data_IF_251847979240
#
_entry.id   IF_251847979240
#
_cell.length_a   1.000
_cell.length_b   1.000
_cell.length_c   1.000
_cell.angle_alpha   90.00
_cell.angle_beta   90.00
_cell.angle_gamma   90.00
#
_symmetry.space_group_name_H-M   'P 1'
#
loop_
_entity.id
_entity.type
_entity.pdbx_description
1 polymer ?
#
# COMPACT_ATOMS: atom_id res chain seq x y z
N UNK A 1 8.89 -23.02 3.08
CA UNK A 1 10.48 -23.22 2.98
C UNK A 1 10.61 -24.71 2.42
N UNK A 2 9.95 -25.74 2.97
CA UNK A 2 10.10 -26.70 2.00
C UNK A 2 10.10 -27.05 0.15
N UNK A 3 9.41 -26.30 -0.30
CA UNK A 3 8.88 -26.19 -1.43
C UNK A 3 10.86 -25.63 -1.81
N UNK A 4 11.37 -24.47 -1.64
CA UNK A 4 12.82 -24.21 -1.71
C UNK A 4 13.60 -24.96 -1.82
N UNK A 5 13.56 -25.73 -0.62
CA UNK A 5 14.45 -26.75 -0.65
C UNK A 5 14.41 -27.71 -1.32
N UNK A 6 13.72 -28.79 -1.60
CA UNK A 6 12.77 -29.84 -2.49
C UNK A 6 12.49 -29.66 -3.57
N UNK A 7 12.53 -28.84 -4.49
CA UNK A 7 11.93 -28.32 -5.65
C UNK A 7 10.71 -28.35 -5.91
N UNK A 8 9.76 -28.70 -5.32
CA UNK A 8 8.43 -28.84 -5.22
C UNK A 8 7.49 -28.15 -5.32
N UNK A 9 6.86 -27.57 -6.09
CA UNK A 9 6.10 -26.04 -6.48
C UNK A 9 4.97 -26.34 -5.22
N UNK A 10 4.75 -25.15 -4.35
CA UNK A 10 3.74 -24.94 -3.50
C UNK A 10 2.59 -23.49 -4.13
N UNK A 11 1.79 -23.69 -4.20
CA UNK A 11 0.89 -22.24 -4.23
C UNK A 11 0.81 -21.46 -3.00
N UNK A 12 1.24 -20.14 -2.73
CA UNK A 12 0.34 -19.43 -1.66
C UNK A 12 -0.50 -17.97 -2.34
N UNK A 13 -1.22 -17.88 -1.63
CA UNK A 13 -1.59 -16.60 -1.48
C UNK A 13 -0.10 -15.01 -1.04
N UNK A 14 0.68 -14.35 -1.72
CA UNK A 14 1.45 -13.64 -1.98
C UNK A 14 1.81 -12.37 -1.85
N UNK A 15 2.30 -11.36 -0.68
CA UNK A 15 2.05 -9.95 -1.29
C UNK A 15 3.29 -9.53 -2.05
N UNK A 16 3.12 -8.91 -3.30
CA UNK A 16 3.53 -8.77 -4.27
C UNK A 16 3.62 -7.40 -4.57
N UNK A 17 4.77 -6.55 -5.96
CA UNK A 17 4.28 -5.74 -6.23
C UNK A 17 3.39 -5.83 -7.51
N UNK A 18 2.32 -5.10 -7.62
CA UNK A 18 1.50 -5.80 -8.36
C UNK A 18 2.11 -5.56 -10.21
N UNK A 19 3.05 -4.80 -10.92
CA UNK A 19 3.74 -5.24 -11.82
C UNK A 19 3.21 -5.34 -12.96
N UNK A 20 1.57 -5.24 -12.65
CA UNK A 20 0.04 -5.74 -13.95
C UNK A 20 -0.40 -7.28 -13.28
N UNK A 21 0.03 -7.64 -12.51
CA UNK A 21 -0.64 -8.88 -12.27
C UNK A 21 -1.99 -8.35 -12.39
N UNK A 22 -2.60 -7.52 -11.55
CA UNK A 22 -3.80 -7.38 -11.69
C UNK A 22 -3.91 -6.04 -12.62
N UNK A 23 -4.36 -5.73 -13.73
CA UNK A 23 -4.37 -5.23 -14.33
C UNK A 23 -5.02 -3.31 -14.46
N UNK A 24 -5.85 -3.29 -13.69
CA UNK A 24 -6.61 -2.54 -13.43
C UNK A 24 -6.54 -1.65 -11.92
N UNK A 25 -5.33 -2.20 -11.14
CA UNK A 25 -4.68 -1.46 -10.22
C UNK A 25 -3.28 -0.92 -10.63
N UNK A 26 -2.85 0.40 -9.39
CA UNK A 26 -1.82 0.82 -9.73
C UNK A 26 -0.27 -0.26 -9.70
N UNK A 27 0.57 -0.07 -10.67
CA UNK A 27 1.81 -1.04 -10.64
C UNK A 27 2.84 -0.67 -9.24
N UNK A 28 2.50 0.26 -8.90
CA UNK A 28 3.19 0.32 -7.45
C UNK A 28 2.62 -0.29 -6.93
N UNK A 29 1.53 -0.33 -6.36
CA UNK A 29 0.59 -0.99 -5.37
C UNK A 29 1.17 -2.57 -5.32
N UNK A 30 1.26 -2.79 -3.52
CA UNK A 30 1.27 -3.42 -2.98
C UNK A 30 0.02 -4.32 -3.30
N UNK A 31 -0.05 -6.07 -3.42
CA UNK A 31 -1.34 -6.75 -4.05
C UNK A 31 -1.18 -7.78 -3.79
N UNK A 32 -2.12 -8.83 -3.19
CA UNK A 32 -2.21 -10.28 -2.37
C UNK A 32 -2.57 -11.19 -4.22
N UNK A 33 -1.59 -11.62 -4.58
CA UNK A 33 -1.85 -12.82 -5.50
C UNK A 33 -1.58 -14.23 -6.00
N UNK A 34 -1.84 -14.86 -6.45
CA UNK A 34 -1.46 -16.38 -6.25
C UNK A 34 -0.24 -16.55 -6.52
N UNK A 35 0.78 -16.85 -5.87
CA UNK A 35 2.27 -17.24 -6.35
C UNK A 35 2.41 -19.11 -6.48
N UNK A 36 3.88 -19.55 -6.84
CA UNK A 36 4.22 -20.66 -6.94
C UNK A 36 5.50 -20.39 -6.15
N UNK A 37 5.88 -21.28 -5.34
CA UNK A 37 7.10 -21.20 -4.68
C UNK A 37 7.68 -22.80 -4.93
N UNK A 38 9.18 -22.43 -5.36
CA UNK A 38 10.12 -23.29 -5.92
C UNK A 38 11.40 -22.96 -5.62
N UNK A 39 12.67 -23.88 -6.07
CA UNK A 39 13.98 -23.65 -5.43
C UNK A 39 14.67 -22.41 -6.35
N UNK A 40 13.96 -21.60 -7.46
CA UNK A 40 13.85 -20.57 -8.28
C UNK A 40 13.27 -19.00 -7.43
N UNK A 41 12.37 -19.75 -6.21
CA UNK A 41 12.04 -18.26 -5.62
C UNK A 41 10.20 -18.45 -5.78
N UNK A 42 9.68 -17.15 -5.80
CA UNK A 42 8.54 -16.63 -5.63
C UNK A 42 7.79 -16.57 -7.59
N UNK A 43 7.16 -17.00 -7.66
CA UNK A 43 6.37 -16.94 -9.01
C UNK A 43 4.90 -16.59 -9.37
N UNK A 44 4.53 -15.10 -8.95
CA UNK A 44 3.38 -14.40 -9.43
C UNK A 44 2.31 -14.60 -10.13
N UNK A 45 1.57 -14.79 -10.16
CA UNK A 45 0.31 -15.46 -11.08
C UNK A 45 -0.39 -14.18 -11.87
N UNK A 46 -0.06 -13.81 -13.05
CA UNK A 46 -1.63 -12.64 -13.79
C UNK A 46 -2.80 -12.99 -13.09
N UNK A 47 -3.52 -12.20 -12.19
CA UNK A 47 -5.26 -12.58 -12.51
C UNK A 47 -5.67 -12.04 -13.14
N UNK A 48 -5.57 -10.78 -14.06
CA UNK A 48 -6.05 -10.25 -15.12
C UNK A 48 -7.05 -8.93 -14.36
N UNK A 49 -7.92 -8.84 -14.92
CA UNK A 49 -8.72 -7.51 -14.51
C UNK A 49 -9.81 -7.87 -13.96
N UNK A 50 -10.22 -7.41 -12.29
CA UNK A 50 -10.75 -7.05 -11.50
C UNK A 50 -11.91 -6.33 -12.20
N UNK A 51 -13.27 -6.78 -11.09
CA UNK A 51 -14.71 -5.91 -11.12
C UNK A 51 -14.10 -4.65 -11.28
N UNK A 52 -14.68 -3.76 -11.68
CA UNK A 52 -14.73 -2.53 -11.54
C UNK A 52 -14.96 -1.49 -10.23
N UNK A 53 -16.12 -2.52 -9.48
CA UNK A 53 -16.53 -1.53 -8.44
C UNK A 53 -15.44 -2.27 -7.21
N UNK A 54 -14.87 -3.72 -7.57
CA UNK A 54 -13.77 -4.29 -6.58
C UNK A 54 -12.75 -3.34 -6.52
N UNK A 55 -11.90 -3.15 -8.23
CA UNK A 55 -10.98 -2.37 -7.76
C UNK A 55 -10.95 -1.00 -7.16
N UNK A 56 -12.53 -0.37 -7.28
CA UNK A 56 -12.57 1.19 -6.79
C UNK A 56 -12.01 0.59 -5.55
N UNK A 57 -12.89 -0.29 -4.41
CA UNK A 57 -12.62 -0.16 -3.07
C UNK A 57 -11.27 -0.92 -3.19
N UNK A 58 -10.25 -1.36 -3.51
CA UNK A 58 -8.98 -1.45 -3.33
C UNK A 58 -8.34 -0.75 -3.38
N UNK A 59 -8.61 0.48 -4.60
CA UNK A 59 -8.01 1.82 -5.03
C UNK A 59 -8.50 3.08 -3.57
N UNK A 60 -9.21 2.86 -2.77
CA UNK A 60 -9.13 3.90 -1.65
C UNK A 60 -8.41 3.20 -0.36
N UNK A 61 -7.91 1.99 -0.01
CA UNK A 61 -6.70 1.59 0.39
C UNK A 61 -5.46 1.85 -0.11
N UNK A 62 -5.29 1.55 -1.38
CA UNK A 62 -4.27 1.87 -2.00
C UNK A 62 -3.59 3.23 -2.26
N UNK A 63 -4.40 4.67 -2.67
CA UNK A 63 -4.30 5.78 -2.48
C UNK A 63 -3.51 6.29 -1.54
N UNK A 64 -4.11 5.99 -0.04
CA UNK A 64 -3.10 6.58 1.37
C UNK A 64 -2.40 5.70 1.40
N UNK A 65 -1.77 4.51 1.17
CA UNK A 65 -0.47 3.31 1.17
C UNK A 65 0.30 3.91 0.52
N UNK A 66 0.49 4.61 -0.95
CA UNK A 66 1.13 5.12 -2.18
C UNK A 66 1.79 6.49 -1.65
N UNK A 67 0.93 7.12 -1.15
CA UNK A 67 0.84 8.89 -0.94
C UNK A 67 1.45 8.38 0.57
N UNK A 68 1.79 7.62 1.56
CA UNK A 68 2.87 7.55 3.07
C UNK A 68 3.91 7.05 2.48
N UNK A 69 4.00 6.61 1.22
CA UNK A 69 5.29 5.91 1.07
C UNK A 69 5.90 6.88 0.08
N UNK A 70 5.54 7.78 -0.74
CA UNK A 70 5.48 8.60 -1.02
C UNK A 70 6.22 10.02 0.10
N UNK A 71 5.67 10.42 0.94
CA UNK A 71 5.67 11.17 1.80
C UNK A 71 6.96 10.27 2.77
N UNK A 72 7.36 9.09 3.09
CA UNK A 72 8.06 8.48 4.02
C UNK A 72 9.51 8.58 3.03
N UNK A 73 9.95 8.37 1.47
CA UNK A 73 10.49 8.54 0.81
C UNK A 73 11.38 9.88 0.07
N UNK A 74 9.89 10.97 0.28
CA UNK A 74 10.74 12.43 -0.42
C UNK A 74 10.61 12.88 0.94
N UNK A 75 10.83 12.74 1.88
CA UNK A 75 10.08 13.73 3.16
C UNK A 75 9.22 14.83 2.89
N UNK A 76 8.68 14.73 1.94
CA UNK A 76 7.13 15.50 1.69
C UNK A 76 6.01 15.51 2.79
N UNK A 77 6.55 16.74 4.06
CA UNK A 77 5.42 16.60 4.56
C UNK A 77 3.82 16.90 4.19
N UNK A 78 3.44 17.75 3.32
CA UNK A 78 2.11 17.93 2.36
C UNK A 78 1.57 16.46 2.56
N UNK A 79 2.50 15.54 2.11
CA UNK A 79 1.83 14.12 1.53
C UNK A 79 1.80 13.02 2.67
N UNK A 80 1.98 13.63 3.94
CA UNK A 80 1.02 12.64 5.30
C UNK A 80 -0.47 13.31 5.20
N UNK A 81 -0.92 14.77 4.94
CA UNK A 81 -1.68 15.30 5.25
C UNK A 81 -2.56 15.01 4.33
N UNK A 82 -2.32 14.57 2.89
CA UNK A 82 -2.87 13.98 1.92
C UNK A 82 -3.42 12.63 1.96
N UNK A 83 -2.22 11.85 2.57
CA UNK A 83 -2.69 10.64 2.96
C UNK A 83 -3.66 10.05 4.19
N UNK A 84 -3.71 11.05 5.07
CA UNK A 84 -4.83 10.90 6.11
C UNK A 84 -5.85 11.56 5.40
N UNK A 85 -5.97 12.62 4.88
CA UNK A 85 -7.18 13.20 4.39
C UNK A 85 -7.95 11.58 3.19
N UNK A 86 -7.27 10.65 2.52
CA UNK A 86 -7.37 10.26 1.81
C UNK A 86 -8.04 8.45 2.23
N UNK A 87 -7.20 8.51 3.29
CA UNK A 87 -7.45 7.26 4.26
C UNK A 87 -9.36 7.10 4.43
N UNK A 88 -9.88 6.23 3.80
CA UNK A 88 -11.37 6.13 3.89
C UNK A 88 -12.06 5.93 5.34
N UNK A 89 -11.61 5.36 6.38
CA UNK A 89 -11.85 5.32 7.64
C UNK A 89 -11.49 6.90 8.52
N UNK A 90 -10.46 7.35 8.30
CA UNK A 90 -10.28 8.67 8.77
C UNK A 90 -11.21 9.73 7.89
N UNK A 91 -11.38 10.19 7.10
CA UNK A 91 -12.57 10.77 5.82
C UNK A 91 -13.85 10.18 6.23
N UNK A 92 -14.27 9.06 6.48
CA UNK A 92 -15.46 9.36 7.18
C UNK A 92 -15.87 9.74 8.68
N UNK A 93 -14.77 9.76 9.57
CA UNK A 93 -14.95 10.20 10.77
C UNK A 93 -14.61 11.46 11.05
N UNK A 94 -14.05 11.97 10.27
CA UNK A 94 -13.48 13.42 10.84
C UNK A 94 -13.44 14.40 9.49
N UNK A 95 -13.92 16.11 10.06
CA UNK A 95 -13.38 17.07 9.55
C UNK A 95 -11.99 17.19 8.80
N UNK A 96 -12.46 17.76 7.32
CA UNK A 96 -10.96 18.19 6.76
C UNK A 96 -9.80 19.21 7.77
N UNK A 97 -10.63 20.02 8.65
CA UNK A 97 -9.94 20.72 9.76
C UNK A 97 -9.44 19.76 10.61
N UNK A 98 -10.34 18.86 11.23
CA UNK A 98 -9.97 17.94 12.38
C UNK A 98 -8.79 16.45 11.56
N UNK A 99 -8.72 16.62 10.75
CA UNK A 99 -7.96 15.73 9.51
C UNK A 99 -6.12 16.75 9.88
N UNK A 100 -6.34 17.70 9.54
CA UNK A 100 -5.05 18.53 10.11
C UNK A 100 -4.49 18.83 11.18
N UNK A 101 -5.74 19.26 12.08
CA UNK A 101 -5.21 19.30 13.57
C UNK A 101 -4.70 17.92 13.93
N UNK A 102 -5.42 16.37 13.74
CA UNK A 102 -4.79 15.37 13.99
C UNK A 102 -3.39 14.92 13.70
N UNK A 103 -3.26 15.00 12.28
CA UNK A 103 -1.68 15.22 12.11
C UNK A 103 -0.85 16.15 12.64
N UNK A 104 -1.07 17.48 12.60
CA UNK A 104 -0.01 18.64 13.50
C UNK A 104 0.20 17.85 14.70
N UNK A 105 -0.83 17.24 15.53
CA UNK A 105 -0.57 17.06 17.12
C UNK A 105 0.07 15.72 16.95
N UNK A 106 0.45 14.82 15.88
CA UNK A 106 0.64 13.30 16.04
C UNK A 106 2.52 13.78 15.04
N UNK A 107 2.01 14.75 14.33
CA UNK A 107 4.20 15.60 13.75
C UNK A 107 4.83 15.79 15.07
N UNK A 108 3.96 16.75 15.97
CA UNK A 108 4.26 17.62 16.92
C UNK A 108 5.44 16.65 18.20
N UNK A 109 4.25 15.03 18.22
CA UNK A 109 4.46 14.44 19.00
C UNK A 109 5.69 13.41 18.97
N UNK A 110 6.01 13.35 17.34
CA UNK A 110 7.09 12.61 17.05
C UNK A 110 8.13 13.22 17.30
N UNK A 111 8.29 14.90 17.43
CA UNK A 111 9.22 15.22 17.83
C UNK A 111 10.51 15.41 16.29
N UNK A 112 11.46 14.57 17.29
CA UNK A 112 13.09 14.47 16.40
C UNK A 112 12.92 13.39 14.70
N UNK A 113 12.01 12.50 15.53
CA UNK A 113 11.76 11.82 13.81
C UNK A 113 11.20 12.26 12.77
N UNK A 114 10.34 13.38 12.66
CA UNK A 114 9.98 14.17 12.27
C UNK A 114 11.00 15.47 11.18
N UNK A 115 11.87 15.53 12.00
CA UNK A 115 12.47 17.11 11.74
C UNK A 115 12.92 16.89 10.19
N UNK A 116 13.30 16.14 9.48
CA UNK A 116 13.52 16.07 8.22
C UNK A 116 12.17 16.28 7.01
N UNK A 117 11.22 16.14 7.64
CA UNK A 117 9.84 16.50 6.55
C UNK A 117 9.66 17.75 7.05
N UNK A 118 9.44 18.42 5.15
CA UNK A 118 9.38 19.63 5.08
C UNK A 118 7.98 19.92 4.27
#
# INVERSE_FOLDING_TARGET
>A
MEAVVTDRPYKIGGNVLNNGYIENLPSEACVEVPCYIDARGVHPVKVGRLPEQLAAMNRTNINPQLLAIEAAVTKDRSKIYQAAMLDPHTAGVLSIDEIVRMCDELIDAHGEYMKDYK
#
